data_IF_810944664035
#
_entry.id   IF_810944664035
#
_cell.length_a   1.000
_cell.length_b   1.000
_cell.length_c   1.000
_cell.angle_alpha   90.00
_cell.angle_beta   90.00
_cell.angle_gamma   90.00
#
_symmetry.space_group_name_H-M   'P 1'
#
loop_
_entity.id
_entity.type
_entity.pdbx_description
1 polymer ?
#
# COMPACT_ATOMS: atom_id res chain seq x y z
N UNK A 1 -5.40 24.61 -2.45
CA UNK A 1 -5.98 23.84 -1.61
C UNK A 1 -4.95 22.74 -1.92
N UNK A 2 -4.86 21.75 -0.89
CA UNK A 2 -4.46 21.00 -0.40
C UNK A 2 -4.54 19.21 -1.44
N UNK A 3 -3.81 19.10 -2.45
CA UNK A 3 -4.26 17.53 -3.18
C UNK A 3 -4.80 16.56 -1.84
N UNK A 4 -5.60 15.65 -2.75
CA UNK A 4 -6.19 14.40 -2.23
C UNK A 4 -5.46 12.88 -2.58
N UNK A 5 -5.17 12.12 -0.86
CA UNK A 5 -4.80 10.95 -1.31
C UNK A 5 -6.14 9.79 -1.83
N UNK A 6 -5.75 9.11 -2.91
CA UNK A 6 -7.17 8.12 -3.03
C UNK A 6 -6.22 7.13 -3.07
N UNK A 7 -6.78 5.61 -2.56
CA UNK A 7 -6.22 4.71 -2.58
C UNK A 7 -7.22 3.56 -3.32
N UNK A 8 -6.91 2.89 -4.06
CA UNK A 8 -6.77 1.58 -5.35
C UNK A 8 -6.53 0.50 -4.46
N UNK A 9 -7.70 -0.17 -3.77
CA UNK A 9 -7.35 -1.75 -3.07
C UNK A 9 -8.34 -2.59 -4.01
N UNK A 10 -7.47 -3.78 -3.84
CA UNK A 10 -8.36 -4.84 -4.70
C UNK A 10 -7.34 -6.52 -4.39
N UNK A 11 -8.00 -7.49 -4.86
CA UNK A 11 -7.17 -8.67 -5.46
C UNK A 11 -6.26 -8.81 -6.47
N UNK A 12 -5.58 -9.71 -6.38
CA UNK A 12 -4.24 -9.57 -7.31
C UNK A 12 -5.10 -9.78 -8.65
N UNK A 13 -4.93 -8.92 -10.13
CA UNK A 13 -5.31 -9.30 -10.87
C UNK A 13 -6.30 -8.25 -11.03
N UNK A 14 -7.36 -7.68 -10.31
CA UNK A 14 -8.24 -7.22 -10.32
C UNK A 14 -8.15 -5.88 -11.27
N UNK A 15 -6.86 -5.64 -11.56
CA UNK A 15 -7.21 -4.45 -12.76
C UNK A 15 -6.86 -3.38 -11.90
N UNK A 16 -6.42 -3.08 -10.76
CA UNK A 16 -5.87 -1.67 -9.91
C UNK A 16 -5.12 -0.99 -10.99
N UNK A 17 -3.81 -1.56 -11.28
CA UNK A 17 -2.98 -0.74 -11.76
C UNK A 17 -3.72 0.29 -13.25
N UNK A 18 -4.17 -0.80 -13.91
CA UNK A 18 -5.34 0.13 -15.25
C UNK A 18 -5.87 0.91 -15.00
N UNK A 19 -7.03 1.12 -13.90
CA UNK A 19 -7.48 1.69 -13.44
C UNK A 19 -7.18 3.21 -12.79
N UNK A 20 -6.06 2.84 -12.01
CA UNK A 20 -5.61 3.76 -11.62
C UNK A 20 -4.73 5.08 -12.43
N UNK A 21 -4.05 4.45 -13.74
CA UNK A 21 -3.30 4.91 -14.73
C UNK A 21 -4.73 5.72 -15.89
N UNK A 22 -6.07 4.92 -15.97
CA UNK A 22 -6.69 5.69 -16.39
C UNK A 22 -7.21 6.49 -15.56
N UNK A 23 -7.59 6.72 -14.14
CA UNK A 23 -7.92 7.77 -13.39
C UNK A 23 -7.37 8.96 -13.42
N UNK A 24 -5.95 8.68 -13.45
CA UNK A 24 -4.79 9.66 -13.46
C UNK A 24 -5.07 10.63 -14.66
N UNK A 25 -5.27 9.44 -16.08
CA UNK A 25 -5.04 10.40 -17.55
C UNK A 25 -6.73 11.23 -17.16
N UNK A 26 -7.38 10.28 -17.13
CA UNK A 26 -8.69 11.14 -16.84
C UNK A 26 -9.04 12.66 -15.61
N UNK A 27 -8.52 12.53 -14.84
CA UNK A 27 -8.03 14.17 -13.89
C UNK A 27 -7.35 14.64 -14.29
N UNK A 28 -6.07 14.41 -14.93
CA UNK A 28 -5.33 15.04 -15.75
C UNK A 28 -5.62 16.24 -16.91
N UNK A 29 -6.84 15.18 -17.99
CA UNK A 29 -7.33 15.93 -19.01
C UNK A 29 -8.51 17.12 -18.77
N UNK A 30 -9.03 16.51 -17.15
CA UNK A 30 -10.04 17.70 -16.92
C UNK A 30 -9.56 18.91 -16.03
N UNK A 31 -7.76 18.96 -16.66
CA UNK A 31 -7.28 19.91 -15.84
C UNK A 31 -7.33 19.67 -13.81
N UNK A 32 -7.17 18.45 -13.81
CA UNK A 32 -7.03 18.51 -12.01
C UNK A 32 -6.00 17.72 -12.19
N UNK A 33 -4.70 18.10 -11.67
CA UNK A 33 -3.27 17.32 -11.38
C UNK A 33 -3.12 16.53 -10.47
N UNK A 34 -2.86 15.16 -10.81
CA UNK A 34 -2.90 14.20 -10.35
C UNK A 34 -1.78 13.08 -10.56
N UNK A 35 -1.03 12.24 -10.26
CA UNK A 35 -0.69 11.82 -10.52
C UNK A 35 0.11 10.35 -9.74
N UNK A 36 0.05 9.05 -10.41
CA UNK A 36 0.23 7.53 -9.67
C UNK A 36 1.28 7.25 -9.02
N UNK A 37 1.14 6.54 -7.75
CA UNK A 37 2.64 6.17 -7.05
C UNK A 37 2.17 4.72 -6.72
N UNK A 38 2.79 3.76 -6.00
CA UNK A 38 2.55 2.33 -5.71
C UNK A 38 3.38 2.27 -3.93
N UNK A 39 2.43 0.90 -3.27
CA UNK A 39 3.41 0.33 -2.24
C UNK A 39 3.31 -0.61 -2.75
N UNK A 40 4.44 -2.02 -2.48
CA UNK A 40 6.07 -1.59 -2.56
C UNK A 40 6.72 -0.17 -3.56
N UNK A 41 7.42 0.64 -3.00
CA UNK A 41 8.50 1.24 -3.79
C UNK A 41 9.81 0.61 -4.08
N UNK A 42 9.28 -0.25 -4.60
CA UNK A 42 10.42 -1.43 -5.24
C UNK A 42 11.61 -0.69 -6.12
N UNK A 43 12.14 0.66 -6.45
CA UNK A 43 12.43 1.51 -6.75
C UNK A 43 13.19 2.35 -5.56
N UNK A 44 13.50 1.71 -4.56
CA UNK A 44 14.26 2.14 -3.27
C UNK A 44 14.85 1.54 -2.63
N UNK A 45 15.45 1.12 -1.54
CA UNK A 45 16.23 0.65 -0.62
C UNK A 45 15.27 -0.16 -0.21
N UNK A 46 14.50 0.54 0.53
CA UNK A 46 13.15 -0.19 1.62
C UNK A 46 12.74 -0.95 0.64
N UNK A 47 12.13 -0.75 -0.50
CA UNK A 47 11.11 -1.63 -1.37
C UNK A 47 11.77 -2.76 -2.13
N UNK A 48 12.96 -2.91 -2.26
CA UNK A 48 14.25 -3.63 -2.81
C UNK A 48 14.26 -5.16 -1.87
N UNK A 49 14.36 -4.24 -0.49
CA UNK A 49 14.16 -5.27 0.73
C UNK A 49 12.86 -6.47 0.40
N UNK A 50 11.77 -5.94 0.04
CA UNK A 50 10.77 -6.29 0.39
C UNK A 50 10.60 -7.15 -0.98
N UNK A 51 10.81 -6.60 -2.22
CA UNK A 51 11.00 -7.71 -3.51
C UNK A 51 12.36 -8.61 -2.97
N UNK A 52 13.38 -8.26 -2.62
CA UNK A 52 14.25 -9.58 -2.49
C UNK A 52 14.29 -10.41 -1.71
N UNK A 53 13.56 -10.17 -0.03
CA UNK A 53 13.53 -10.89 0.89
C UNK A 53 12.40 -11.41 1.22
N UNK A 54 11.65 -10.20 1.21
CA UNK A 54 10.19 -10.78 1.54
C UNK A 54 9.05 -11.14 0.85
N UNK A 55 9.31 -11.28 -0.67
CA UNK A 55 8.22 -11.66 -1.49
C UNK A 55 9.22 -12.66 -1.86
N UNK A 56 10.75 -12.92 -1.84
CA UNK A 56 11.77 -14.31 -2.67
C UNK A 56 11.27 -13.73 -4.05
N UNK A 57 11.62 -12.99 -4.67
CA UNK A 57 11.77 -12.72 -5.98
C UNK A 57 13.11 -13.28 -6.74
N UNK A 58 14.06 -12.59 -5.35
CA UNK A 58 15.50 -13.02 -6.26
C UNK A 58 16.03 -14.68 -6.00
N UNK A 59 17.31 -14.86 -7.12
CA UNK A 59 17.11 -16.57 -7.19
C UNK A 59 17.99 -16.87 -5.66
N UNK A 60 18.47 -15.86 -5.13
CA UNK A 60 19.62 -16.10 -4.11
C UNK A 60 18.68 -15.03 -2.91
N UNK A 61 17.57 -15.89 -2.13
CA UNK A 61 16.83 -14.90 -0.98
C UNK A 61 17.50 -15.31 0.45
N UNK A 62 18.29 -14.09 0.94
CA UNK A 62 18.88 -13.85 2.17
C UNK A 62 17.93 -14.38 3.39
N UNK A 63 17.02 -14.70 3.83
CA UNK A 63 16.11 -14.87 4.46
C UNK A 63 15.06 -16.31 4.10
N UNK A 64 15.17 -17.29 5.30
CA UNK A 64 14.12 -18.12 5.46
C UNK A 64 12.59 -17.69 4.88
N UNK A 65 11.95 -17.99 4.74
CA UNK A 65 10.31 -18.01 4.70
C UNK A 65 10.06 -16.93 6.16
N UNK A 66 9.62 -15.94 6.21
CA UNK A 66 9.20 -14.75 7.61
C UNK A 66 8.08 -15.37 7.74
N UNK A 67 8.06 -16.27 8.84
CA UNK A 67 6.41 -16.60 8.71
C UNK A 67 5.51 -15.79 9.75
N UNK A 68 6.37 -14.81 10.98
CA UNK A 68 5.83 -13.80 11.41
C UNK A 68 5.43 -12.79 10.89
N UNK A 69 3.81 -12.51 10.94
CA UNK A 69 3.28 -12.08 10.33
C UNK A 69 3.41 -10.27 10.69
N UNK A 70 3.76 -9.94 12.38
CA UNK A 70 4.22 -8.39 12.37
C UNK A 70 5.67 -8.10 11.98
N UNK A 71 6.58 -9.04 11.89
CA UNK A 71 7.45 -8.98 11.10
C UNK A 71 7.76 -8.33 9.61
N UNK A 72 6.75 -9.31 8.69
CA UNK A 72 6.37 -9.02 7.76
C UNK A 72 5.84 -7.37 7.15
N UNK A 73 4.78 -7.36 8.05
CA UNK A 73 4.20 -6.04 8.47
C UNK A 73 5.17 -4.94 9.01
N UNK A 74 6.43 -5.24 9.56
CA UNK A 74 7.32 -4.07 9.99
C UNK A 74 7.76 -3.36 8.39
N UNK A 75 8.26 -4.93 7.90
CA UNK A 75 9.13 -4.25 6.29
C UNK A 75 8.53 -3.03 5.52
N UNK A 76 6.49 -3.72 5.16
CA UNK A 76 5.69 -3.11 4.22
C UNK A 76 5.57 -1.59 5.08
N UNK A 77 5.72 -1.42 6.40
CA UNK A 77 5.73 -0.13 6.86
C UNK A 77 6.70 1.11 6.97
N UNK A 78 7.91 0.14 7.14
CA UNK A 78 9.53 0.59 6.99
C UNK A 78 9.70 1.49 5.44
N UNK A 79 8.78 0.96 4.67
CA UNK A 79 9.00 1.53 3.02
C UNK A 79 7.73 2.55 3.01
N UNK A 80 6.53 2.11 3.34
CA UNK A 80 6.15 3.51 3.35
C UNK A 80 6.44 4.87 4.30
N UNK A 81 6.62 4.37 5.06
CA UNK A 81 7.27 5.17 6.51
C UNK A 81 8.62 6.36 5.70
N UNK A 82 9.47 5.32 5.43
CA UNK A 82 10.77 6.12 4.16
C UNK A 82 10.67 6.69 2.93
N UNK A 83 9.53 6.39 2.25
CA UNK A 83 9.00 7.24 1.28
C UNK A 83 7.68 8.16 1.52
N UNK A 84 7.14 8.42 2.16
CA UNK A 84 5.50 9.03 2.72
C UNK A 84 6.27 10.64 2.46
N UNK A 85 7.06 11.38 2.66
CA UNK A 85 7.68 13.01 1.84
C UNK A 85 7.15 12.37 0.73
N UNK A 86 7.46 11.65 -0.59
CA UNK A 86 7.52 12.02 -1.25
C UNK A 86 6.02 12.30 -1.92
N UNK A 87 5.14 11.50 -1.03
CA UNK A 87 3.30 11.65 -1.24
C UNK A 87 3.33 13.16 -0.79
N UNK A 88 3.69 13.22 0.51
CA UNK A 88 2.87 14.69 1.76
C UNK A 88 3.71 15.80 0.83
N UNK A 89 4.89 15.64 -0.08
CA UNK A 89 5.10 17.20 -0.86
C UNK A 89 3.90 17.15 -2.16
N UNK A 90 3.92 15.90 -2.71
CA UNK A 90 2.81 15.93 -3.80
C UNK A 90 1.70 16.63 -3.34
N UNK A 91 1.08 16.21 -1.98
CA UNK A 91 -0.17 16.88 -2.00
C UNK A 91 -0.28 18.25 -0.67
N UNK A 92 0.63 18.85 -0.69
CA UNK A 92 1.03 19.92 -0.90
C UNK A 92 1.17 21.17 -1.53
N UNK A 93 1.01 20.52 -2.56
CA UNK A 93 1.46 21.48 -3.97
C UNK A 93 0.05 20.66 -4.66
N UNK A 94 -0.95 20.48 -4.16
CA UNK A 94 -2.27 20.79 -4.55
C UNK A 94 -2.46 19.59 -5.40
N UNK A 95 -1.24 18.12 -5.85
CA UNK A 95 -1.50 17.42 -6.65
C UNK A 95 -1.91 16.57 -5.92
N UNK A 96 -2.80 15.71 -6.90
CA UNK A 96 -3.53 14.19 -5.91
C UNK A 96 -2.97 13.26 -6.01
N UNK A 97 -2.94 12.52 -5.15
CA UNK A 97 -2.26 11.13 -5.39
C UNK A 97 -3.19 9.80 -5.49
N UNK A 98 -2.94 8.99 -6.66
CA UNK A 98 -3.56 7.63 -6.71
C UNK A 98 -2.62 6.91 -6.14
N UNK A 99 -2.99 6.01 -5.19
CA UNK A 99 -1.82 4.75 -4.56
C UNK A 99 -2.48 3.95 -4.80
N UNK A 100 -1.50 2.80 -5.75
CA UNK A 100 -1.94 1.61 -6.28
C UNK A 100 -1.31 0.45 -4.78
N UNK A 101 -2.33 0.17 -3.98
CA UNK A 101 -2.03 -0.30 -2.42
C UNK A 101 -1.58 0.50 -1.29
N UNK A 102 -1.72 0.39 -0.24
CA UNK A 102 -1.43 1.49 1.14
C UNK A 102 -1.38 0.30 2.21
N UNK A 103 -1.87 1.19 3.34
CA UNK A 103 -1.89 -0.12 4.35
C UNK A 103 -3.20 -0.74 4.73
N UNK A 104 -4.09 -0.84 4.03
CA UNK A 104 -5.32 -1.88 4.04
C UNK A 104 -4.53 -3.14 3.35
N UNK A 105 -3.33 -2.98 2.06
CA UNK A 105 -3.05 -3.90 1.93
C UNK A 105 -2.26 -5.00 2.65
N UNK A 106 -1.89 -4.44 3.55
CA UNK A 106 -0.59 -4.87 4.81
C UNK A 106 -1.74 -5.36 5.74
N UNK A 107 -2.33 -4.80 6.16
CA UNK A 107 -3.81 -5.36 7.19
C UNK A 107 -4.55 -6.89 6.55
N UNK A 108 -5.15 -6.44 5.47
CA UNK A 108 -5.82 -7.60 4.79
C UNK A 108 -4.76 -9.17 4.34
N UNK A 109 -3.27 -8.78 3.95
CA UNK A 109 -2.50 -9.97 3.94
C UNK A 109 -2.01 -10.54 5.39
N UNK A 110 -1.63 -9.63 6.16
CA UNK A 110 -1.18 -10.05 7.35
C UNK A 110 -2.54 -10.79 8.22
N UNK A 111 -3.33 -10.30 8.29
CA UNK A 111 -4.85 -10.83 9.19
C UNK A 111 -4.97 -11.73 8.63
N UNK A 112 -5.06 -11.92 7.15
CA UNK A 112 -5.90 -13.75 6.87
C UNK A 112 -4.52 -14.61 6.81
N UNK A 113 -4.34 -14.35 7.74
CA UNK A 113 -2.32 -15.41 7.66
C UNK A 113 -2.91 -15.92 9.36
N UNK A 114 -3.85 -15.61 10.06
CA UNK A 114 -4.51 -16.38 11.27
C UNK A 114 -6.38 -16.77 11.20
N UNK A 115 -6.40 -18.37 11.78
CA UNK A 115 -7.36 -18.53 11.46
C UNK A 115 -8.56 -18.29 12.02
N UNK A 116 -8.76 -17.76 13.46
CA UNK A 116 -9.83 -17.21 14.64
C UNK A 116 -9.44 -15.49 13.90
N UNK A 117 -10.91 -15.09 14.21
CA UNK A 117 -11.59 -13.91 13.83
C UNK A 117 -10.74 -12.73 14.96
N UNK A 118 -10.35 -13.37 16.20
CA UNK A 118 -9.94 -12.20 17.49
C UNK A 118 -8.17 -12.25 16.66
N UNK A 119 -7.96 -12.87 16.54
CA UNK A 119 -6.30 -12.71 15.89
C UNK A 119 -6.30 -11.79 14.75
N UNK A 120 -7.21 -12.47 14.33
CA UNK A 120 -7.46 -10.85 12.87
C UNK A 120 -7.84 -9.68 13.26
N UNK A 121 -8.70 -9.54 13.95
CA UNK A 121 -9.19 -8.28 14.37
C UNK A 121 -7.64 -7.70 15.37
N UNK A 122 -7.10 -8.54 15.98
CA UNK A 122 -5.75 -7.92 16.98
C UNK A 122 -4.99 -7.19 15.99
N UNK A 123 -4.22 -8.07 14.72
CA UNK A 123 -3.63 -7.76 13.97
C UNK A 123 -4.10 -6.90 13.31
N UNK A 124 -5.00 -6.08 12.53
CA UNK A 124 -5.83 -5.09 12.08
C UNK A 124 -5.42 -3.89 12.68
N UNK A 125 -5.80 -3.57 14.37
CA UNK A 125 -5.83 -3.15 15.28
C UNK A 125 -4.22 -2.71 15.33
N UNK A 126 -3.12 -3.56 15.51
CA UNK A 126 -2.08 -3.39 15.68
C UNK A 126 -1.48 -2.82 14.68
N UNK A 127 -1.56 -2.75 12.91
CA UNK A 127 -0.95 -2.07 12.58
C UNK A 127 -1.81 -1.12 12.04
N UNK A 128 -2.88 -0.67 12.21
CA UNK A 128 -3.09 0.49 11.89
C UNK A 128 -2.79 1.33 13.17
N UNK A 129 -3.00 1.08 14.35
CA UNK A 129 -2.01 1.96 15.37
C UNK A 129 -0.22 1.60 14.80
N UNK A 130 0.58 1.20 14.05
CA UNK A 130 1.56 1.17 14.05
C UNK A 130 2.38 2.41 13.00
N UNK A 131 0.56 2.23 11.72
CA UNK A 131 1.04 3.30 10.88
C UNK A 131 0.24 4.63 10.82
N UNK A 132 -0.69 4.22 11.46
CA UNK A 132 -1.50 5.96 11.30
C UNK A 132 -1.20 5.90 12.54
N UNK A 133 -0.96 5.42 13.69
CA UNK A 133 -0.65 6.57 15.39
C UNK A 133 0.81 7.07 15.69
N UNK A 134 1.97 5.92 15.14
CA UNK A 134 2.75 5.87 16.21
C UNK A 134 3.63 6.29 14.39
N UNK A 135 3.64 5.91 13.15
CA UNK A 135 4.35 6.60 12.09
C UNK A 135 4.03 7.37 11.37
N UNK A 136 2.56 8.01 12.17
CA UNK A 136 1.84 9.06 11.47
C UNK A 136 1.74 9.35 10.35
N UNK A 137 1.30 8.03 8.92
CA UNK A 137 1.33 7.92 7.92
C UNK A 137 -0.09 9.00 7.54
N UNK A 138 -0.40 9.39 6.67
CA UNK A 138 -1.40 10.46 6.49
C UNK A 138 -2.60 9.47 5.57
N UNK A 139 -3.48 9.28 6.30
CA UNK A 139 -5.27 8.62 6.51
C UNK A 139 -6.16 9.10 4.69
N UNK A 140 -5.89 8.09 4.26
CA UNK A 140 -6.36 8.37 2.79
C UNK A 140 -7.48 8.92 2.57
N UNK A 141 -7.97 10.25 1.68
CA UNK A 141 -8.91 10.96 1.51
C UNK A 141 -10.11 9.64 1.40
N UNK A 142 -9.87 8.86 0.26
CA UNK A 142 -10.99 7.70 -0.15
C UNK A 142 -9.97 6.72 0.03
N UNK A 143 -10.69 4.98 0.24
CA UNK A 143 -10.09 3.75 -0.56
C UNK A 143 -11.34 3.26 -1.64
N UNK A 144 -10.72 3.23 -2.31
CA UNK A 144 -11.50 2.38 -3.56
C UNK A 144 -11.50 0.79 -3.84
N UNK A 145 -12.05 -0.06 -3.50
CA UNK A 145 -11.70 -1.32 -3.62
C UNK A 145 -12.56 -2.19 -4.90
N UNK A 146 -11.67 -2.77 -5.66
CA UNK A 146 -11.58 -3.34 -7.05
C UNK A 146 -11.89 -4.53 -6.18
N UNK A 147 -13.48 -5.34 -6.88
CA UNK A 147 -13.70 -6.30 -6.39
C UNK A 147 -14.14 -7.14 -7.42
N UNK A 148 -13.19 -8.22 -7.68
CA UNK A 148 -13.39 -9.15 -8.90
C UNK A 148 -13.96 -10.54 -8.18
N UNK A 149 -14.80 -10.83 -8.45
CA UNK A 149 -15.84 -12.30 -7.67
C UNK A 149 -14.43 -13.28 -8.56
N UNK A 150 -14.23 -14.36 -7.42
CA UNK A 150 -13.07 -15.29 -8.38
C UNK A 150 -14.06 -16.65 -8.36
N UNK A 151 -15.33 -16.66 -9.31
CA UNK A 151 -15.86 -17.39 -10.24
C UNK A 151 -15.52 -17.28 -11.74
N UNK A 152 -14.57 -16.50 -12.24
CA UNK A 152 -13.92 -15.89 -13.36
C UNK A 152 -12.48 -15.84 -13.75
#
# INVERSE_FOLDING_TARGET
>A
MKGKLIVIEGTENSGKETQANLLVERLNALGIKSCKMRFPMYDTPTGEIIHDHVLNKNDEPYFEDIENPKAVSLYYAADRCNNISKITDLLDKGVNVILDRYVESNIAYQASRFDNISDKINMLLWIEQLEFNLLELPRPDKVIFMYLPYQY
#
